data_IF_795182968256
#
_entry.id   IF_795182968256
#
_cell.length_a   1.000
_cell.length_b   1.000
_cell.length_c   1.000
_cell.angle_alpha   90.00
_cell.angle_beta   90.00
_cell.angle_gamma   90.00
#
_symmetry.space_group_name_H-M   'P 1'
#
loop_
_entity.id
_entity.type
_entity.pdbx_description
1 polymer ?
#
# COMPACT_ATOMS: atom_id res chain seq x y z
N UNK A 1 8.45 20.16 -24.74
CA UNK A 1 7.40 18.99 -24.34
C UNK A 1 7.56 18.02 -23.18
N UNK A 2 6.44 18.40 -22.54
CA UNK A 2 6.25 17.65 -21.32
C UNK A 2 5.41 16.63 -21.99
N UNK A 3 5.95 15.41 -22.00
CA UNK A 3 5.54 13.70 -21.75
C UNK A 3 4.88 14.19 -20.73
N UNK A 4 3.72 14.52 -20.40
CA UNK A 4 2.62 13.94 -19.10
C UNK A 4 3.13 12.33 -18.78
N UNK A 5 3.79 11.60 -18.24
CA UNK A 5 4.03 10.50 -17.97
C UNK A 5 2.52 9.84 -17.19
N UNK A 6 1.55 10.00 -18.27
CA UNK A 6 0.29 9.42 -18.47
C UNK A 6 1.14 8.09 -17.33
N UNK A 7 0.88 8.01 -16.03
CA UNK A 7 0.76 6.92 -15.70
C UNK A 7 -0.57 6.39 -15.67
N UNK A 8 -0.55 5.56 -16.30
CA UNK A 8 -2.21 4.81 -16.72
C UNK A 8 -2.98 4.99 -15.25
N UNK A 9 -3.91 6.01 -14.97
CA UNK A 9 -4.55 6.17 -13.64
C UNK A 9 -5.39 5.00 -13.79
N UNK A 10 -5.46 4.10 -13.16
CA UNK A 10 -5.79 2.65 -12.63
C UNK A 10 -7.11 3.25 -11.91
N UNK A 11 -8.33 2.90 -12.32
CA UNK A 11 -9.91 3.50 -12.12
C UNK A 11 -9.77 2.38 -10.92
N UNK A 12 -10.82 3.02 -10.04
CA UNK A 12 -11.19 1.89 -9.25
C UNK A 12 -11.92 0.66 -9.65
N UNK A 13 -12.66 0.94 -10.40
CA UNK A 13 -13.67 0.07 -10.93
C UNK A 13 -12.80 -1.15 -11.73
N UNK A 14 -11.26 -0.53 -12.14
CA UNK A 14 -10.56 -1.52 -12.33
C UNK A 14 -9.48 -2.71 -11.41
N UNK A 15 -10.23 -2.02 -10.61
CA UNK A 15 -9.61 -3.15 -9.36
C UNK A 15 -10.27 -4.37 -9.35
N UNK A 16 -9.16 -5.53 -8.66
CA UNK A 16 -9.44 -6.66 -8.14
C UNK A 16 -9.86 -7.28 -6.79
N UNK A 17 -11.00 -7.35 -6.41
CA UNK A 17 -11.94 -7.46 -4.99
C UNK A 17 -10.42 -7.49 -3.91
N UNK A 18 -9.24 -7.85 -3.86
CA UNK A 18 -8.44 -7.93 -2.98
C UNK A 18 -7.54 -6.65 -2.62
N UNK A 19 -7.51 -6.16 -3.62
CA UNK A 19 -7.10 -4.63 -4.34
C UNK A 19 -8.17 -3.74 -3.34
N UNK A 20 -9.12 -4.03 -3.65
CA UNK A 20 -10.45 -2.79 -3.28
C UNK A 20 -10.40 -3.11 -1.41
N UNK A 21 -10.30 -4.29 -1.11
CA UNK A 21 -10.27 -4.66 0.61
C UNK A 21 -9.05 -3.75 1.06
N UNK A 22 -7.72 -3.86 0.66
CA UNK A 22 -6.54 -3.09 1.08
C UNK A 22 -7.17 -1.43 0.95
N UNK A 23 -7.29 -1.14 -0.09
CA UNK A 23 -7.34 -0.11 -0.26
C UNK A 23 -8.44 0.95 0.59
N UNK A 24 -9.42 0.45 0.44
CA UNK A 24 -10.20 0.66 1.43
C UNK A 24 -10.21 0.60 2.59
N UNK A 25 -9.27 -0.29 3.21
CA UNK A 25 -8.73 -0.40 4.96
C UNK A 25 -7.26 0.77 4.94
N UNK A 26 -6.64 0.84 4.04
CA UNK A 26 -5.99 2.30 4.03
C UNK A 26 -6.06 3.61 4.17
N UNK A 27 -7.38 3.60 2.73
CA UNK A 27 -8.46 5.41 3.19
C UNK A 27 -9.05 5.06 4.32
N UNK A 28 -9.75 4.50 5.09
CA UNK A 28 -10.23 4.11 6.51
C UNK A 28 -9.40 4.61 7.54
N UNK A 29 -8.01 4.05 7.56
CA UNK A 29 -6.81 4.71 8.15
C UNK A 29 -6.53 5.81 8.24
N UNK A 30 -6.33 6.42 7.33
CA UNK A 30 -5.80 8.04 6.75
C UNK A 30 -7.10 8.82 7.37
N UNK A 31 -8.39 8.27 7.26
CA UNK A 31 -9.66 9.56 7.20
C UNK A 31 -9.30 9.53 9.03
N UNK A 32 -9.33 8.12 9.65
CA UNK A 32 -9.60 7.91 11.12
C UNK A 32 -8.16 8.99 11.96
N UNK A 33 -7.18 8.92 11.38
CA UNK A 33 -6.19 9.26 11.87
C UNK A 33 -6.31 10.91 11.62
N UNK A 34 -7.21 11.52 10.46
CA UNK A 34 -7.41 13.02 10.27
C UNK A 34 -8.15 13.40 11.34
N UNK A 35 -9.26 12.39 11.83
CA UNK A 35 -10.22 13.13 12.62
C UNK A 35 -9.65 12.43 14.16
N UNK A 36 -8.86 12.36 14.71
CA UNK A 36 -8.75 11.59 15.52
C UNK A 36 -8.88 10.38 16.49
N UNK A 37 -9.71 9.55 15.49
CA UNK A 37 -10.30 8.50 16.05
C UNK A 37 -9.27 6.75 15.26
N UNK A 38 -9.41 6.36 16.30
CA UNK A 38 -9.10 5.05 16.00
C UNK A 38 -9.49 4.04 14.93
N UNK A 39 -8.98 3.73 14.05
CA UNK A 39 -9.72 3.02 13.17
C UNK A 39 -9.68 1.39 12.96
N UNK A 40 -9.63 0.75 14.18
CA UNK A 40 -8.66 -0.66 14.25
C UNK A 40 -10.68 -0.87 14.52
N UNK A 41 -11.13 -0.68 15.24
CA UNK A 41 -12.59 -1.05 15.43
C UNK A 41 -13.32 -1.47 13.94
N UNK A 42 -13.41 -0.35 13.24
CA UNK A 42 -14.29 -0.71 11.91
C UNK A 42 -13.38 -1.60 10.76
N UNK A 43 -12.39 -1.60 10.75
CA UNK A 43 -11.30 -2.39 10.38
C UNK A 43 -12.02 -4.10 10.54
N UNK A 44 -11.65 -4.08 11.98
CA UNK A 44 -12.12 -5.57 12.54
C UNK A 44 -13.12 -5.96 11.95
N UNK A 45 -14.43 -4.85 12.53
CA UNK A 45 -15.98 -5.57 12.10
C UNK A 45 -16.14 -5.77 10.24
N UNK A 46 -15.30 -5.00 9.79
CA UNK A 46 -15.40 -5.19 7.89
C UNK A 46 -14.48 -6.49 7.78
N UNK A 47 -13.17 -6.56 7.81
CA UNK A 47 -12.79 -7.64 7.79
C UNK A 47 -13.18 -9.09 8.53
N UNK A 48 -13.67 -9.11 9.51
CA UNK A 48 -14.45 -10.29 9.76
C UNK A 48 -15.35 -10.64 9.16
N UNK A 49 -16.15 -10.26 8.26
CA UNK A 49 -16.82 -10.85 7.23
C UNK A 49 -16.14 -11.31 6.33
N UNK A 50 -14.48 -10.90 5.63
CA UNK A 50 -14.01 -11.56 4.85
C UNK A 50 -13.00 -12.86 5.21
N UNK A 51 -13.16 -13.13 6.79
CA UNK A 51 -12.36 -13.63 7.59
C UNK A 51 -10.42 -13.37 7.52
N UNK A 52 -10.61 -12.09 7.59
CA UNK A 52 -9.09 -11.70 7.20
C UNK A 52 -9.00 -10.59 8.28
N UNK A 53 -9.58 -10.77 9.71
CA UNK A 53 -9.19 -9.28 10.41
C UNK A 53 -8.29 -9.43 11.52
N UNK A 54 -7.46 -10.81 11.45
CA UNK A 54 -5.97 -10.52 11.60
C UNK A 54 -5.27 -9.20 10.93
N UNK A 55 -5.39 -9.19 9.81
CA UNK A 55 -5.04 -8.24 8.72
C UNK A 55 -5.02 -6.88 9.26
N UNK A 56 -6.25 -6.69 10.08
CA UNK A 56 -6.40 -5.48 10.71
C UNK A 56 -4.97 -4.30 11.45
N UNK A 57 -5.00 -5.22 12.13
CA UNK A 57 -3.36 -4.79 13.48
C UNK A 57 -2.60 -4.56 12.50
N UNK A 58 -2.32 -5.30 11.40
CA UNK A 58 -1.03 -4.96 10.54
C UNK A 58 -1.30 -3.88 9.96
N UNK A 59 -2.14 -3.73 9.03
CA UNK A 59 -2.49 -2.87 8.04
C UNK A 59 -2.74 -1.14 9.00
N UNK A 60 -3.15 -0.84 10.10
CA UNK A 60 -3.20 -0.44 11.00
C UNK A 60 -1.59 0.48 11.60
N UNK A 61 -1.14 -0.74 12.01
CA UNK A 61 0.40 -0.08 12.18
C UNK A 61 1.39 0.16 10.55
N UNK A 62 0.99 -0.68 9.73
CA UNK A 62 1.73 -0.27 8.57
C UNK A 62 1.30 1.65 8.20
N UNK A 63 -0.15 1.84 8.10
CA UNK A 63 -0.27 2.81 8.27
C UNK A 63 -0.07 4.05 9.23
N UNK A 64 0.54 3.70 10.32
CA UNK A 64 0.34 4.43 11.42
C UNK A 64 2.46 4.75 11.00
N UNK A 65 2.98 3.79 10.75
CA UNK A 65 4.19 3.88 10.30
C UNK A 65 4.33 5.16 8.67
N UNK A 66 3.67 4.83 7.85
CA UNK A 66 4.13 5.74 6.60
C UNK A 66 3.49 7.06 6.45
N UNK A 67 2.16 7.70 7.48
CA UNK A 67 2.04 8.64 8.01
C UNK A 67 2.81 9.27 8.97
N UNK A 68 3.59 8.96 10.00
CA UNK A 68 4.45 9.39 10.76
C UNK A 68 5.97 9.58 9.93
N UNK A 69 6.27 9.25 9.81
CA UNK A 69 7.68 9.30 8.48
C UNK A 69 7.14 10.11 7.12
N UNK A 70 6.12 10.53 6.89
CA UNK A 70 6.08 10.98 5.69
C UNK A 70 5.23 12.24 6.13
N UNK A 71 4.50 12.68 6.96
CA UNK A 71 3.87 13.53 7.36
C UNK A 71 3.51 15.22 6.99
N UNK A 72 5.28 15.31 7.12
CA UNK A 72 5.16 16.56 6.25
C UNK A 72 5.68 16.75 4.82
N UNK A 73 5.00 15.67 3.87
CA UNK A 73 4.71 15.48 2.45
C UNK A 73 3.30 15.17 2.24
N UNK A 74 2.59 15.91 1.68
CA UNK A 74 1.26 15.79 1.07
C UNK A 74 1.24 14.17 0.54
N UNK A 75 0.33 13.33 1.57
CA UNK A 75 1.24 11.67 1.03
C UNK A 75 -0.40 11.73 -0.02
N UNK A 76 -0.55 11.22 -0.85
CA UNK A 76 -1.02 10.81 -2.40
C UNK A 76 -2.35 10.32 -1.62
N UNK A 77 -2.44 9.88 -0.34
CA UNK A 77 -3.59 8.65 0.23
C UNK A 77 -5.08 10.09 -0.27
N UNK A 78 -5.67 9.80 -1.12
CA UNK A 78 -7.14 10.81 -1.31
C UNK A 78 -8.32 10.28 -1.24
N UNK A 79 -8.94 10.02 0.11
CA UNK A 79 -10.50 9.62 0.77
C UNK A 79 -11.59 9.14 -0.65
N UNK A 80 -11.76 10.18 -1.51
CA UNK A 80 -12.69 10.32 -2.47
C UNK A 80 -12.20 10.24 -3.90
N UNK A 81 -11.25 9.89 -3.87
CA UNK A 81 -10.38 9.81 -5.44
C UNK A 81 -10.78 8.30 -6.14
N UNK A 82 -11.44 8.84 -7.42
CA UNK A 82 -12.09 7.66 -8.33
C UNK A 82 -10.90 6.85 -9.03
N UNK A 83 -9.59 7.34 -8.74
CA UNK A 83 -8.21 6.64 -9.31
C UNK A 83 -7.50 6.50 -8.16
N UNK A 84 -6.81 5.65 -8.04
CA UNK A 84 -5.42 5.11 -6.76
C UNK A 84 -4.43 6.37 -7.36
N UNK A 85 -4.18 6.43 -6.17
CA UNK A 85 -2.85 7.56 -6.06
C UNK A 85 -2.22 6.57 -6.58
N UNK A 86 -0.41 7.32 -6.30
CA UNK A 86 0.51 6.64 -6.70
C UNK A 86 0.98 5.67 -5.57
N UNK A 87 0.95 6.36 -3.91
CA UNK A 87 1.74 5.82 -3.24
C UNK A 87 0.55 4.78 -2.51
N UNK A 88 -0.27 5.05 -2.86
CA UNK A 88 -1.67 3.59 -2.79
C UNK A 88 -1.30 2.43 -3.76
N UNK A 89 -1.04 2.86 -5.05
CA UNK A 89 -0.12 1.63 -6.20
C UNK A 89 0.73 1.22 -5.72
N UNK A 90 1.65 1.85 -5.19
CA UNK A 90 2.84 1.41 -4.64
C UNK A 90 2.69 0.20 -3.28
N UNK A 91 1.94 0.96 -2.74
CA UNK A 91 1.87 -0.05 -1.01
C UNK A 91 1.11 -1.59 -1.80
N UNK A 92 0.25 -1.81 -2.50
CA UNK A 92 -0.44 -2.43 -2.83
C UNK A 92 0.61 -3.51 -3.71
N UNK A 93 1.21 -2.71 -5.00
CA UNK A 93 2.58 -3.28 -5.14
C UNK A 93 3.46 -3.93 -4.49
N UNK A 94 4.23 -3.20 -2.94
CA UNK A 94 4.49 -4.15 -2.38
C UNK A 94 3.75 -5.24 -1.42
N UNK A 95 3.19 -5.29 -0.98
CA UNK A 95 2.14 -6.86 -0.88
C UNK A 95 2.10 -7.52 -1.77
N UNK A 96 1.92 -7.05 -3.02
CA UNK A 96 1.33 -7.90 -4.31
C UNK A 96 3.06 -8.56 -4.06
N UNK A 97 3.72 -8.09 -4.32
CA UNK A 97 5.45 -8.42 -4.14
C UNK A 97 5.75 -10.13 -3.53
N UNK A 98 5.65 -9.61 -2.30
CA UNK A 98 5.40 -10.08 -1.06
C UNK A 98 4.94 -11.50 -0.72
N UNK A 99 3.46 -11.65 -1.51
CA UNK A 99 2.44 -12.06 -1.56
C UNK A 99 2.93 -13.50 -2.73
N UNK A 100 3.17 -12.73 -4.07
CA UNK A 100 4.43 -13.90 -4.82
C UNK A 100 5.54 -14.52 -4.43
N UNK A 101 6.28 -14.06 -3.10
CA UNK A 101 7.06 -14.20 -2.72
C UNK A 101 8.70 -13.45 -3.52
N UNK A 102 8.31 -12.50 -4.40
CA UNK A 102 9.29 -11.66 -4.42
C UNK A 102 9.91 -10.53 -3.43
N UNK A 103 10.32 -10.96 -2.09
CA UNK A 103 10.65 -10.19 -1.14
C UNK A 103 11.54 -8.52 -1.20
N UNK A 104 12.33 -9.02 -2.34
CA UNK A 104 13.07 -8.63 -2.14
C UNK A 104 12.64 -6.93 -3.28
N UNK A 105 11.69 -7.50 -4.55
CA UNK A 105 11.04 -6.27 -4.99
C UNK A 105 9.68 -5.19 -4.00
N UNK A 106 9.37 -6.29 -2.84
CA UNK A 106 8.60 -5.71 -1.89
C UNK A 106 8.71 -4.69 -1.05
N UNK A 107 10.64 -5.22 -0.12
CA UNK A 107 11.17 -4.50 0.26
C UNK A 107 11.88 -3.04 -0.44
N UNK A 108 12.17 -3.40 -2.14
CA UNK A 108 12.51 -1.87 -2.56
C UNK A 108 11.49 -0.88 -2.34
N UNK A 109 10.59 -1.70 -2.62
CA UNK A 109 9.21 -0.57 -2.55
C UNK A 109 8.91 0.31 -1.05
N UNK A 110 9.16 -0.51 -0.30
CA UNK A 110 8.92 0.14 1.29
C UNK A 110 10.40 1.50 2.02
N UNK A 111 11.45 0.78 1.07
CA UNK A 111 12.34 1.89 1.46
C UNK A 111 11.97 3.57 0.78
N UNK A 112 11.16 3.80 -0.15
CA UNK A 112 10.57 4.85 -0.03
C UNK A 112 10.07 5.35 0.49
N UNK A 113 9.50 5.00 1.67
CA UNK A 113 8.77 5.61 2.04
C UNK A 113 8.97 5.68 3.52
N UNK A 114 10.20 4.48 4.24
CA UNK A 114 10.27 4.36 5.43
C UNK A 114 12.25 4.42 5.65
N UNK A 115 12.34 4.39 6.25
CA UNK A 115 14.07 4.76 7.07
C UNK A 115 14.29 3.05 7.06
N UNK A 116 16.05 2.89 6.85
CA UNK A 116 15.99 1.67 7.36
C UNK A 116 15.60 0.70 8.63
N UNK A 117 16.15 1.55 9.51
CA UNK A 117 15.53 1.24 11.08
C UNK A 117 14.16 0.47 11.04
N UNK A 118 12.95 1.22 9.90
CA UNK A 118 12.22 0.49 10.46
C UNK A 118 11.37 -0.54 9.64
N UNK A 119 12.49 -0.41 8.79
CA UNK A 119 11.70 -1.77 7.46
C UNK A 119 11.82 -3.38 7.85
N UNK A 120 12.22 -3.76 8.50
CA UNK A 120 12.59 -5.10 9.17
C UNK A 120 11.29 -5.08 9.99
N UNK A 121 10.43 -4.28 10.18
CA UNK A 121 9.09 -4.24 10.94
C UNK A 121 7.74 -4.05 10.07
N UNK A 122 8.36 -2.99 9.18
CA UNK A 122 7.71 -2.72 8.35
C UNK A 122 6.61 -4.03 7.36
N UNK A 123 8.23 -4.89 6.30
CA UNK A 123 8.03 -5.89 6.16
C UNK A 123 7.45 -7.14 6.40
N UNK A 124 7.69 -7.50 8.01
CA UNK A 124 6.93 -8.64 9.05
C UNK A 124 5.18 -8.10 8.41
N UNK A 125 4.39 -6.43 8.79
CA UNK A 125 3.35 -6.54 8.89
C UNK A 125 2.79 -6.78 7.15
N UNK A 126 3.41 -6.44 6.59
CA UNK A 126 2.90 -6.75 5.07
C UNK A 126 3.22 -8.53 4.53
N UNK A 127 4.10 -9.02 5.19
CA UNK A 127 4.09 -10.38 5.43
C UNK A 127 2.54 -11.14 5.94
N UNK A 128 2.16 -10.56 7.07
CA UNK A 128 0.72 -10.89 7.84
C UNK A 128 -0.50 -10.35 7.20
N UNK A 129 0.03 -9.37 5.96
CA UNK A 129 -1.29 -9.24 5.90
C UNK A 129 -1.88 -9.74 4.52
N UNK A 130 -0.01 -10.15 3.85
CA UNK A 130 0.05 -11.16 2.38
C UNK A 130 -0.67 -12.06 2.91
N UNK A 131 -0.25 -12.86 4.12
CA UNK A 131 -0.37 -13.89 4.20
C UNK A 131 -2.28 -14.38 4.35
N UNK A 132 -2.74 -13.33 5.55
CA UNK A 132 -3.78 -13.24 5.60
C UNK A 132 -4.96 -13.01 4.45
N UNK A 133 -4.79 -12.36 3.15
CA UNK A 133 -5.48 -12.27 2.23
C UNK A 133 -5.42 -13.62 1.67
N UNK A 134 -4.01 -14.50 1.47
CA UNK A 134 -3.79 -16.08 0.86
C UNK A 134 -5.12 -16.70 1.20
N UNK A 135 -4.66 -16.93 2.73
CA UNK A 135 -5.52 -18.32 3.42
C UNK A 135 -6.67 -17.88 2.62
N UNK A 136 -7.23 -16.55 2.72
CA UNK A 136 -8.45 -16.74 2.06
C UNK A 136 -8.88 -16.53 0.80
N UNK A 137 -8.06 -16.83 -0.31
CA UNK A 137 -7.83 -17.11 -1.25
C UNK A 137 -7.88 -15.76 -2.25
N UNK A 138 -7.33 -14.55 -1.53
CA UNK A 138 -7.67 -13.37 -2.39
C UNK A 138 -6.07 -12.87 -2.37
N UNK A 139 -6.48 -13.12 -3.99
CA UNK A 139 -4.55 -12.94 -4.51
C UNK A 139 -4.58 -11.37 -5.27
N UNK A 140 -3.34 -10.98 -4.64
CA UNK A 140 -3.21 -9.49 -5.42
C UNK A 140 -2.48 -9.54 -6.78
N UNK A 141 -2.96 -9.35 -7.81
CA UNK A 141 -2.58 -9.19 -9.08
C UNK A 141 -0.76 -8.20 -9.46
N UNK A 142 -0.01 -9.20 -9.69
CA UNK A 142 1.17 -8.06 -10.23
C UNK A 142 0.99 -7.55 -11.36
N UNK A 143 0.51 -6.10 -10.98
CA UNK A 143 0.49 -4.90 -11.30
C UNK A 143 2.14 -4.16 -11.65
N UNK A 144 2.27 -4.03 -12.88
CA UNK A 144 3.68 -4.43 -13.33
C UNK A 144 4.98 -3.51 -12.57
N UNK A 145 6.17 -3.77 -13.17
CA UNK A 145 7.51 -3.52 -12.87
C UNK A 145 7.84 -2.57 -13.75
N UNK A 146 7.09 -2.26 -15.27
CA UNK A 146 6.95 -0.79 -15.48
C UNK A 146 7.25 0.14 -14.96
N UNK A 147 6.49 0.34 -13.82
CA UNK A 147 6.65 1.31 -12.58
C UNK A 147 8.08 1.83 -11.67
N UNK A 148 8.38 0.29 -10.96
CA UNK A 148 9.25 0.07 -10.47
C UNK A 148 10.54 0.70 -11.65
N UNK A 149 10.95 -0.05 -12.46
CA UNK A 149 11.80 0.54 -13.37
C UNK A 149 12.14 2.07 -13.95
N UNK A 150 10.74 2.57 -14.29
CA UNK A 150 10.62 4.05 -14.37
C UNK A 150 11.30 4.53 -12.86
N UNK A 151 10.66 4.30 -11.83
CA UNK A 151 11.14 5.00 -10.33
C UNK A 151 12.74 4.78 -10.24
N UNK A 152 13.07 3.39 -10.71
CA UNK A 152 14.75 3.42 -10.79
C UNK A 152 15.92 4.00 -11.82
N UNK A 153 15.05 4.30 -12.88
CA UNK A 153 15.75 5.38 -13.75
C UNK A 153 15.71 6.44 -13.52
N UNK A 154 14.39 6.67 -12.89
CA UNK A 154 14.68 8.39 -12.28
C UNK A 154 15.25 8.66 -10.73
N UNK A 155 16.00 7.80 -10.33
CA UNK A 155 16.34 7.81 -9.06
C UNK A 155 18.02 7.98 -9.57
N UNK A 156 18.22 7.02 -10.70
CA UNK A 156 19.84 7.24 -11.01
C UNK A 156 19.80 8.19 -11.68
N UNK A 157 19.21 9.15 -12.16
CA UNK A 157 19.26 10.80 -12.86
C UNK A 157 19.55 11.92 -11.94
N UNK A 158 18.65 11.70 -10.51
CA UNK A 158 18.91 12.67 -9.34
C UNK A 158 20.32 12.48 -8.98
N UNK A 159 21.48 11.47 -8.96
CA UNK A 159 22.45 11.11 -8.61
C UNK A 159 23.24 11.74 -9.10
N UNK A 160 22.91 12.06 -10.35
CA UNK A 160 24.26 12.90 -11.15
C UNK A 160 23.78 13.78 -11.52
#
# INVERSE_FOLDING_TARGET
MHQSNTLTMIKLQNLEISENLLLWGMRLCLNSYKSDILPLKKLLKIYSKFKIEDMSYSLDEIMKLIVNYNSTQNIGFKCYCTFLTEEEFNLLCAISNIQSRNDYNGRKILEMYLPNSKLLFAFKECINIANSLEREHFFLPLRHNDFIDHFQKNSKRVLH
#
